data_IF_571755058181
#
_entry.id   IF_571755058181
#
_cell.length_a   1.000
_cell.length_b   1.000
_cell.length_c   1.000
_cell.angle_alpha   90.00
_cell.angle_beta   90.00
_cell.angle_gamma   90.00
#
_symmetry.space_group_name_H-M   'P 1'
#
loop_
_entity.id
_entity.type
_entity.pdbx_description
1 polymer ?
#
# COMPACT_ATOMS: atom_id res chain seq x y z
N UNK A 1 8.89 -18.79 -21.31
CA UNK A 1 8.23 -18.56 -20.63
C UNK A 1 8.47 -17.57 -20.57
N UNK A 2 7.46 -16.42 -20.03
CA UNK A 2 7.12 -15.13 -19.26
C UNK A 2 6.36 -14.88 -18.26
N UNK A 3 6.66 -14.30 -17.50
CA UNK A 3 5.98 -14.26 -16.05
C UNK A 3 5.19 -12.86 -15.75
N UNK A 4 4.56 -12.73 -15.65
CA UNK A 4 3.20 -11.44 -15.71
C UNK A 4 2.90 -10.63 -14.70
N UNK A 5 3.09 -9.83 -13.82
CA UNK A 5 2.78 -9.22 -12.57
C UNK A 5 1.98 -8.14 -12.71
N UNK A 6 0.80 -7.94 -11.98
CA UNK A 6 0.18 -6.34 -11.92
C UNK A 6 0.51 -5.88 -11.02
N UNK A 7 0.80 -4.62 -11.44
CA UNK A 7 1.69 -3.95 -9.90
C UNK A 7 0.62 -2.59 -9.69
N UNK A 8 0.78 -1.92 -8.41
CA UNK A 8 0.69 -0.82 -8.86
C UNK A 8 2.06 0.32 -9.24
N UNK A 9 1.45 1.43 -10.14
CA UNK A 9 1.73 2.01 -10.75
C UNK A 9 3.42 2.76 -9.40
N UNK A 10 3.37 3.03 -8.31
CA UNK A 10 4.13 3.82 -7.99
C UNK A 10 5.25 2.68 -7.21
N UNK A 11 4.87 1.10 -7.63
CA UNK A 11 5.84 0.32 -7.24
C UNK A 11 7.18 0.05 -8.27
N UNK A 12 6.76 0.76 -9.90
CA UNK A 12 7.23 0.58 -11.11
C UNK A 12 8.38 0.43 -10.97
N UNK A 13 9.35 1.77 -10.32
CA UNK A 13 10.87 1.58 -10.90
C UNK A 13 11.65 0.64 -9.67
N UNK A 14 11.55 0.11 -8.57
CA UNK A 14 11.90 -0.77 -8.16
C UNK A 14 11.77 -2.14 -8.47
N UNK A 15 10.57 -2.71 -9.20
CA UNK A 15 10.59 -3.84 -9.63
C UNK A 15 11.18 -3.60 -11.05
N UNK A 16 10.75 -2.84 -12.11
CA UNK A 16 11.81 -2.30 -13.42
C UNK A 16 13.56 -2.98 -12.59
N UNK A 17 13.87 -2.89 -12.14
CA UNK A 17 15.23 -2.92 -11.87
C UNK A 17 15.59 -4.48 -11.47
N UNK A 18 14.55 -4.85 -10.50
CA UNK A 18 14.52 -6.50 -10.06
C UNK A 18 14.74 -7.30 -11.52
N UNK A 19 13.34 -6.37 -12.49
CA UNK A 19 13.19 -6.91 -14.13
C UNK A 19 14.73 -7.10 -14.58
N UNK A 20 14.99 -6.19 -14.52
CA UNK A 20 16.22 -6.09 -15.17
C UNK A 20 17.48 -6.95 -14.95
N UNK A 21 17.41 -7.36 -13.66
CA UNK A 21 18.11 -8.15 -13.09
C UNK A 21 18.05 -9.37 -13.47
N UNK A 22 16.49 -10.19 -13.76
CA UNK A 22 16.16 -11.35 -13.57
C UNK A 22 16.47 -11.73 -14.76
N UNK A 23 16.36 -10.73 -15.67
CA UNK A 23 17.07 -11.01 -17.16
C UNK A 23 17.98 -11.47 -17.49
N UNK A 24 18.94 -11.04 -16.88
CA UNK A 24 20.16 -11.67 -16.97
C UNK A 24 20.29 -13.00 -15.72
N UNK A 25 19.55 -13.37 -15.44
CA UNK A 25 19.54 -14.64 -15.30
C UNK A 25 18.81 -15.79 -15.83
N UNK A 26 17.91 -14.91 -17.00
CA UNK A 26 17.36 -15.75 -17.90
C UNK A 26 15.46 -15.82 -17.65
N UNK A 27 15.15 -15.22 -16.61
CA UNK A 27 13.88 -15.00 -15.93
C UNK A 27 13.38 -14.31 -16.81
N UNK A 28 12.22 -14.13 -17.45
CA UNK A 28 11.35 -12.74 -18.05
C UNK A 28 10.46 -13.01 -17.61
N UNK A 29 10.35 -11.22 -16.93
CA UNK A 29 8.99 -10.33 -16.07
C UNK A 29 8.35 -9.74 -16.63
N UNK A 30 7.66 -9.61 -17.28
CA UNK A 30 6.88 -8.40 -17.84
C UNK A 30 5.50 -7.76 -16.63
N UNK A 31 5.81 -6.34 -16.66
CA UNK A 31 4.97 -5.77 -15.58
C UNK A 31 3.95 -5.29 -16.08
N UNK A 32 2.63 -5.50 -15.90
CA UNK A 32 1.32 -4.58 -15.81
C UNK A 32 0.96 -3.62 -14.49
N UNK A 33 0.77 -2.16 -15.38
CA UNK A 33 0.17 -1.35 -14.06
C UNK A 33 -1.29 -1.49 -14.42
N UNK A 34 -2.01 -1.92 -12.92
CA UNK A 34 -3.08 -1.12 -12.48
C UNK A 34 -3.50 0.27 -11.47
N UNK A 35 -3.96 1.01 -11.86
CA UNK A 35 -4.53 2.50 -11.24
C UNK A 35 -5.42 2.43 -10.44
N UNK A 36 -6.01 1.04 -9.85
CA UNK A 36 -7.21 1.14 -9.28
C UNK A 36 -6.95 -0.25 -7.97
N UNK A 37 -7.52 -0.22 -7.29
CA UNK A 37 -7.34 -1.71 -6.27
C UNK A 37 -8.11 -2.69 -6.51
N UNK A 38 -9.00 -2.95 -7.73
CA UNK A 38 -9.86 -4.01 -7.69
C UNK A 38 -9.35 -5.11 -8.75
N UNK A 39 -9.00 -4.15 -10.09
CA UNK A 39 -9.10 -4.42 -10.85
C UNK A 39 -7.53 -6.47 -10.64
N UNK A 40 -6.41 -5.76 -10.21
CA UNK A 40 -5.32 -6.47 -9.78
C UNK A 40 -5.68 -7.97 -9.60
N UNK A 41 -6.90 -7.81 -8.22
CA UNK A 41 -7.35 -9.41 -7.69
C UNK A 41 -8.25 -10.12 -8.76
N UNK A 42 -9.25 -9.31 -9.85
CA UNK A 42 -10.17 -10.24 -10.53
C UNK A 42 -9.39 -10.64 -11.92
N UNK A 43 -8.03 -10.08 -12.25
CA UNK A 43 -7.37 -9.99 -13.38
C UNK A 43 -6.50 -11.72 -13.05
N UNK A 44 -6.05 -11.84 -11.95
CA UNK A 44 -5.32 -12.54 -11.57
C UNK A 44 -6.09 -13.80 -10.73
N UNK A 45 -7.53 -13.40 -10.33
CA UNK A 45 -8.35 -15.03 -10.08
C UNK A 45 -9.24 -15.66 -11.42
N UNK A 46 -8.92 -14.44 -12.81
CA UNK A 46 -9.04 -15.29 -13.75
C UNK A 46 -7.95 -15.88 -14.87
N UNK A 47 -6.74 -15.80 -14.12
CA UNK A 47 -5.52 -16.46 -14.38
C UNK A 47 -4.35 -15.59 -15.55
N UNK A 48 -5.21 -14.34 -15.63
CA UNK A 48 -4.56 -13.62 -16.66
C UNK A 48 -3.29 -12.67 -16.35
N UNK A 49 -2.92 -13.10 -15.40
CA UNK A 49 -1.65 -12.50 -15.24
C UNK A 49 -1.16 -13.99 -13.66
N UNK A 50 -0.03 -13.76 -13.66
CA UNK A 50 0.57 -14.76 -13.10
C UNK A 50 0.57 -14.40 -11.48
N UNK A 51 0.69 -13.15 -11.03
CA UNK A 51 0.64 -12.54 -9.31
C UNK A 51 0.64 -11.04 -9.98
N UNK A 52 0.04 -10.86 -8.61
CA UNK A 52 0.33 -9.08 -8.34
C UNK A 52 0.63 -8.52 -7.10
N UNK A 53 1.27 -7.78 -7.50
CA UNK A 53 2.28 -6.84 -6.42
C UNK A 53 1.50 -5.38 -5.75
N UNK A 54 0.37 -4.89 -4.97
CA UNK A 54 0.00 -3.97 -4.26
C UNK A 54 -0.41 -3.75 -3.36
N UNK A 55 -0.99 -4.85 -2.51
CA UNK A 55 -2.18 -5.39 -1.36
C UNK A 55 -1.09 -5.28 -0.34
N UNK A 56 -1.48 -5.12 1.21
CA UNK A 56 -0.93 -5.85 2.03
C UNK A 56 -2.38 -6.85 2.55
N UNK A 57 -1.68 -8.04 3.88
CA UNK A 57 -2.83 -8.74 3.99
C UNK A 57 -3.72 -9.17 4.33
N UNK A 58 -4.88 -7.73 5.02
CA UNK A 58 -6.02 -7.52 5.44
C UNK A 58 -6.14 -6.82 4.74
N UNK A 59 -5.76 -6.11 3.28
CA UNK A 59 -6.38 -5.75 2.05
C UNK A 59 -6.96 -7.35 1.84
N UNK A 60 -5.90 -8.12 1.15
CA UNK A 60 -6.21 -9.56 1.08
C UNK A 60 -7.21 -10.40 1.31
N UNK A 61 -7.06 -10.18 2.47
CA UNK A 61 -8.36 -10.91 3.42
C UNK A 61 -9.63 -10.26 3.28
N UNK A 62 -9.64 -9.31 3.26
CA UNK A 62 -11.36 -8.17 2.92
C UNK A 62 -11.42 -8.76 1.38
N UNK A 63 -10.61 -8.85 0.66
CA UNK A 63 -11.33 -9.12 -0.61
C UNK A 63 -11.17 -10.63 -0.90
N UNK A 64 -10.68 -11.54 -0.48
CA UNK A 64 -11.36 -12.85 -0.48
C UNK A 64 -12.73 -13.17 0.30
N UNK A 65 -12.98 -12.48 1.28
CA UNK A 65 -13.59 -12.50 2.30
C UNK A 65 -15.09 -12.02 1.62
N UNK A 66 -14.98 -10.88 0.60
CA UNK A 66 -16.24 -10.41 -0.30
C UNK A 66 -16.40 -10.77 -1.30
N UNK A 67 -15.20 -11.43 -2.05
CA UNK A 67 -15.45 -12.19 -3.53
C UNK A 67 -15.22 -13.38 -4.28
N UNK A 68 -14.71 -14.85 -2.54
CA UNK A 68 -14.66 -15.87 -2.22
C UNK A 68 -13.39 -16.30 -3.78
N UNK A 69 -12.82 -15.25 -4.13
CA UNK A 69 -11.46 -15.41 -5.00
C UNK A 69 -10.25 -16.35 -4.17
N UNK A 70 -10.00 -16.86 -5.19
CA UNK A 70 -9.11 -18.67 -4.43
C UNK A 70 -7.56 -17.66 -4.95
N UNK A 71 -7.51 -16.96 -4.02
CA UNK A 71 -5.94 -15.91 -3.74
C UNK A 71 -4.73 -16.25 -2.56
N UNK A 72 -3.45 -16.26 -2.65
CA UNK A 72 -3.52 -16.45 -1.53
C UNK A 72 -1.80 -15.42 -1.39
N UNK A 73 -0.99 -15.12 -0.50
CA UNK A 73 0.17 -14.87 -0.47
C UNK A 73 1.23 -15.55 -0.82
N UNK A 74 2.47 -15.20 -1.07
CA UNK A 74 3.34 -16.04 -1.93
C UNK A 74 4.60 -15.43 -1.15
N UNK A 75 4.41 -14.34 -0.54
CA UNK A 75 5.78 -13.85 -0.39
C UNK A 75 5.70 -12.22 0.38
N UNK A 76 6.45 -11.73 1.35
CA UNK A 76 5.93 -10.29 1.10
C UNK A 76 7.01 -9.56 0.08
N UNK A 77 6.71 -8.35 -0.17
CA UNK A 77 7.48 -7.08 -0.39
C UNK A 77 7.98 -6.13 0.93
N UNK A 78 8.00 -5.13 0.04
CA UNK A 78 8.30 -3.78 1.32
C UNK A 78 6.89 -3.38 1.73
N UNK A 79 7.57 -3.16 3.16
CA UNK A 79 6.09 -2.37 4.33
C UNK A 79 6.54 -0.78 4.10
N UNK A 80 5.31 0.01 3.66
CA UNK A 80 6.00 1.47 3.79
C UNK A 80 5.05 2.40 4.85
N UNK A 81 5.57 3.04 5.58
CA UNK A 81 4.85 3.76 6.80
C UNK A 81 3.61 4.60 5.85
N UNK A 82 2.83 5.11 6.77
CA UNK A 82 1.35 6.21 6.12
C UNK A 82 1.19 7.18 7.11
N UNK A 83 1.32 8.20 6.40
CA UNK A 83 1.21 9.54 7.26
C UNK A 83 -0.15 10.50 7.12
N UNK A 84 -0.29 11.68 7.87
CA UNK A 84 -0.63 12.50 7.78
C UNK A 84 -0.34 13.33 7.15
N UNK A 85 -0.97 14.32 6.08
CA UNK A 85 -0.14 15.52 5.43
C UNK A 85 -0.92 17.02 5.28
N UNK A 86 -0.64 17.79 5.24
CA UNK A 86 -1.28 18.60 4.97
C UNK A 86 -0.08 20.35 4.25
N UNK A 87 -0.73 20.51 3.33
CA UNK A 87 -0.27 21.78 2.68
C UNK A 87 -0.29 23.25 3.30
N UNK A 88 -1.36 23.35 4.09
CA UNK A 88 -2.11 24.29 4.53
C UNK A 88 -1.70 24.68 6.01
N UNK A 89 -1.31 23.18 6.95
CA UNK A 89 -0.84 23.64 8.30
C UNK A 89 0.40 22.72 8.26
N UNK A 90 1.39 23.11 9.61
CA UNK A 90 2.87 22.61 9.65
C UNK A 90 2.71 21.65 11.11
N UNK A 91 1.47 21.99 11.56
CA UNK A 91 1.65 20.43 12.74
C UNK A 91 0.26 20.18 12.91
N UNK A 92 -0.32 19.22 13.84
CA UNK A 92 -1.41 18.50 14.49
C UNK A 92 -2.26 19.66 14.68
N UNK A 93 -1.26 20.19 15.48
CA UNK A 93 -2.62 21.06 17.16
C UNK A 93 -2.74 22.52 16.03
N UNK A 94 -2.06 22.71 14.75
CA UNK A 94 -2.55 23.68 14.36
C UNK A 94 -4.02 23.55 13.26
N UNK A 95 -4.41 22.45 13.22
CA UNK A 95 -5.77 21.76 12.03
C UNK A 95 -6.55 22.39 12.70
N UNK A 96 -7.46 22.97 11.94
CA UNK A 96 -8.64 23.88 12.32
C UNK A 96 -10.04 23.38 12.62
N UNK A 97 -10.81 23.64 13.67
CA UNK A 97 -12.39 22.80 13.73
C UNK A 97 -13.11 22.59 12.11
N UNK A 98 -13.66 21.81 11.96
CA UNK A 98 -13.85 21.43 10.68
C UNK A 98 -13.21 21.45 9.72
N UNK A 99 -11.96 20.78 9.64
CA UNK A 99 -10.87 20.56 9.29
C UNK A 99 -11.51 19.75 7.98
N UNK A 100 -11.44 19.48 6.53
CA UNK A 100 -11.95 18.84 5.64
C UNK A 100 -10.75 17.50 5.21
N UNK A 101 -10.88 16.51 5.81
CA UNK A 101 -10.29 15.28 6.14
C UNK A 101 -10.47 14.41 4.97
N UNK A 102 -9.72 14.03 4.56
CA UNK A 102 -9.27 12.67 2.99
C UNK A 102 -8.69 11.72 4.33
N UNK A 103 -9.38 10.58 3.69
CA UNK A 103 -9.52 8.97 4.44
C UNK A 103 -9.75 7.93 3.14
N UNK A 104 -9.37 6.53 3.49
CA UNK A 104 -9.50 5.68 2.04
C UNK A 104 -10.85 5.29 2.21
N UNK A 105 -11.57 5.07 1.20
CA UNK A 105 -13.27 4.33 1.62
C UNK A 105 -13.24 2.72 1.41
N UNK A 106 -11.92 2.36 1.04
CA UNK A 106 -12.66 1.07 1.62
C UNK A 106 -12.16 0.53 3.23
N UNK A 107 -12.55 -0.48 3.50
CA UNK A 107 -12.70 -1.44 4.97
C UNK A 107 -11.60 -1.05 5.96
N UNK A 108 -10.48 -1.51 5.08
CA UNK A 108 -9.05 -1.56 5.79
C UNK A 108 -8.35 -0.88 5.87
N UNK A 109 -7.87 0.44 4.75
CA UNK A 109 -7.32 1.00 4.75
C UNK A 109 -8.22 2.29 5.62
N UNK A 110 -9.69 2.46 5.32
CA UNK A 110 -10.28 3.14 6.28
C UNK A 110 -10.04 2.92 8.09
N UNK A 111 -10.16 1.80 8.44
CA UNK A 111 -9.02 1.43 9.66
C UNK A 111 -8.16 2.20 10.38
N UNK A 112 -6.91 1.69 9.15
CA UNK A 112 -5.96 1.90 9.13
C UNK A 112 -5.70 3.70 9.69
N UNK A 113 -6.62 4.53 8.56
CA UNK A 113 -6.54 5.83 8.38
C UNK A 113 -7.04 6.09 9.90
N UNK A 114 -8.20 6.02 10.37
CA UNK A 114 -8.52 6.02 11.82
C UNK A 114 -7.66 5.80 13.16
N UNK A 115 -7.20 4.55 13.47
CA UNK A 115 -6.04 4.23 13.60
C UNK A 115 -4.88 5.82 13.84
N UNK A 116 -4.65 5.88 12.82
CA UNK A 116 -3.54 7.23 12.49
C UNK A 116 -3.95 8.55 13.28
N UNK A 117 -4.96 8.72 13.02
CA UNK A 117 -5.72 9.98 13.61
C UNK A 117 -6.00 10.06 15.14
N UNK A 118 -6.54 8.46 15.56
CA UNK A 118 -6.25 8.43 16.56
C UNK A 118 -4.67 8.68 17.66
N UNK A 119 -3.57 8.29 16.69
CA UNK A 119 -2.05 8.10 17.05
C UNK A 119 -1.87 9.62 17.48
N UNK A 120 -2.51 10.26 16.59
CA UNK A 120 -2.73 12.13 16.34
C UNK A 120 -3.31 12.29 17.48
N UNK A 121 -3.91 11.84 18.76
CA UNK A 121 -5.11 12.33 18.84
C UNK A 121 -6.03 13.30 18.81
N UNK A 122 -6.47 13.30 17.27
CA UNK A 122 -7.53 14.07 16.97
C UNK A 122 -9.00 13.47 16.71
N UNK A 123 -8.65 12.37 16.96
CA UNK A 123 -10.24 11.34 17.53
C UNK A 123 -10.20 10.31 18.57
N UNK A 124 -10.82 9.88 19.10
CA UNK A 124 -10.78 8.63 20.15
C UNK A 124 -12.14 7.43 19.01
N UNK A 125 -11.80 5.96 18.86
CA UNK A 125 -12.50 5.17 18.78
C UNK A 125 -12.77 4.18 19.51
N UNK A 126 -14.07 3.74 19.56
CA UNK A 126 -14.65 3.06 20.77
C UNK A 126 -14.07 1.79 21.28
N UNK A 127 -13.21 1.08 20.14
CA UNK A 127 -12.26 -0.43 20.51
C UNK A 127 -10.95 0.61 19.84
N UNK A 128 -10.06 1.26 20.43
CA UNK A 128 -8.87 1.76 20.27
C UNK A 128 -7.96 0.57 19.58
N UNK A 129 -8.57 -0.59 19.59
CA UNK A 129 -7.21 -1.78 19.11
C UNK A 129 -7.99 -2.03 18.00
N UNK A 130 -8.86 -1.64 17.65
CA UNK A 130 -9.82 -2.36 16.36
C UNK A 130 -9.28 -2.22 14.77
N UNK A 131 -8.76 -2.72 13.90
CA UNK A 131 -7.96 -2.23 12.69
C UNK A 131 -9.02 -1.96 11.79
N UNK A 132 -10.39 -2.72 12.39
CA UNK A 132 -11.56 -2.51 10.99
C UNK A 132 -12.52 -1.24 11.73
N UNK A 133 -11.85 -0.53 12.29
CA UNK A 133 -12.87 0.69 12.84
C UNK A 133 -13.06 1.54 11.81
N UNK A 134 -14.57 1.82 11.79
CA UNK A 134 -15.01 3.02 10.47
C UNK A 134 -15.42 4.14 11.06
N UNK A 135 -16.22 4.76 10.64
CA UNK A 135 -16.75 6.35 11.01
C UNK A 135 -17.29 6.30 11.84
N UNK A 136 -18.68 5.17 12.35
CA UNK A 136 -19.40 4.98 13.40
C UNK A 136 -18.71 4.62 14.31
N UNK A 137 -17.40 4.11 14.33
CA UNK A 137 -16.79 4.15 15.74
C UNK A 137 -16.25 4.92 16.29
N UNK A 138 -15.99 6.41 15.81
CA UNK A 138 -15.48 7.52 16.30
C UNK A 138 -16.42 7.75 17.25
N UNK A 139 -15.66 7.90 18.72
CA UNK A 139 -17.01 8.20 19.62
C UNK A 139 -15.85 9.77 20.33
N UNK A 140 -15.22 10.34 20.04
CA UNK A 140 -14.50 11.39 20.15
C UNK A 140 -14.29 11.98 18.95
N UNK A 141 -14.43 13.34 18.79
CA UNK A 141 -13.86 14.21 17.47
C UNK A 141 -14.14 15.78 17.86
N UNK A 142 -12.77 16.07 18.90
CA UNK A 142 -13.35 17.65 19.27
C UNK A 142 -12.78 18.67 18.09
N UNK A 143 -12.66 18.65 17.12
CA UNK A 143 -12.51 19.63 15.62
C UNK A 143 -13.21 19.26 15.30
N UNK A 144 -13.92 18.69 15.92
CA UNK A 144 -15.12 18.26 14.47
C UNK A 144 -15.07 18.40 12.97
N UNK A 145 -13.63 17.74 12.35
CA UNK A 145 -13.23 17.04 11.02
C UNK A 145 -14.27 16.04 10.44
N UNK A 146 -14.26 16.57 9.12
CA UNK A 146 -15.38 16.91 8.19
C UNK A 146 -14.69 15.44 7.10
N UNK A 147 -15.29 14.54 7.60
CA UNK A 147 -14.44 13.43 6.79
C UNK A 147 -14.80 12.99 5.47
N UNK A 148 -14.08 13.23 4.22
CA UNK A 148 -14.07 12.56 2.49
C UNK A 148 -14.02 11.40 2.62
N UNK A 149 -14.24 10.69 2.23
CA UNK A 149 -13.53 9.32 1.92
C UNK A 149 -13.57 9.13 -0.24
N UNK A 150 -12.46 8.90 -0.11
CA UNK A 150 -12.05 8.67 -1.67
C UNK A 150 -11.27 6.96 -2.12
N UNK A 151 -11.15 6.57 -3.25
CA UNK A 151 -10.03 5.39 -3.28
C UNK A 151 -8.83 5.76 -2.79
N UNK A 152 -8.15 4.68 -2.09
CA UNK A 152 -6.72 4.85 -1.84
C UNK A 152 -5.92 5.51 -2.47
N UNK A 153 -5.54 4.95 -3.70
CA UNK A 153 -4.37 5.66 -4.30
C UNK A 153 -5.14 7.03 -4.87
N UNK A 154 -6.31 7.83 -4.67
CA UNK A 154 -6.58 9.13 -5.42
C UNK A 154 -6.51 10.43 -3.91
N UNK A 155 -6.02 9.55 -2.80
CA UNK A 155 -5.39 10.55 -1.58
C UNK A 155 -4.69 11.08 -1.48
N UNK A 156 -3.38 10.61 -2.54
CA UNK A 156 -2.42 12.03 -2.43
C UNK A 156 -2.91 12.86 -3.16
N UNK A 157 -3.66 12.67 -4.63
CA UNK A 157 -4.14 13.99 -5.02
C UNK A 157 -5.11 15.01 -3.82
N UNK A 158 -5.71 14.38 -3.58
CA UNK A 158 -6.35 15.17 -2.45
C UNK A 158 -5.81 16.34 -1.67
N UNK A 159 -4.13 16.08 -1.14
CA UNK A 159 -3.42 16.96 -0.40
C UNK A 159 -3.48 18.43 -1.06
N UNK A 160 -3.70 18.59 -2.63
CA UNK A 160 -3.79 20.12 -2.74
C UNK A 160 -5.23 20.77 -2.39
N UNK A 161 -5.96 19.90 -2.28
CA UNK A 161 -7.68 20.31 -1.77
C UNK A 161 -8.00 20.37 -0.67
N UNK A 162 -7.41 20.13 0.45
CA UNK A 162 -8.15 19.28 1.48
C UNK A 162 -7.38 19.77 2.87
N UNK A 163 -7.68 20.13 4.23
CA UNK A 163 -7.36 20.28 4.91
C UNK A 163 -6.27 19.41 5.64
N UNK A 164 -6.34 17.92 5.59
CA UNK A 164 -5.95 17.29 6.20
C UNK A 164 -5.96 15.98 5.51
N UNK A 165 -4.67 15.20 5.09
CA UNK A 165 -5.09 13.70 4.43
C UNK A 165 -4.20 12.33 4.79
N UNK A 166 -5.06 11.53 5.20
CA UNK A 166 -4.28 10.25 5.18
C UNK A 166 -3.61 10.05 3.78
N UNK A 167 -2.33 9.21 3.46
CA UNK A 167 -2.14 9.08 2.26
C UNK A 167 -0.87 7.69 2.44
N UNK A 168 -0.34 7.91 1.36
CA UNK A 168 0.64 6.77 0.94
C UNK A 168 2.03 7.23 0.60
N UNK A 169 3.39 7.25 0.97
CA UNK A 169 4.45 7.80 0.61
C UNK A 169 4.82 7.65 -0.62
N UNK A 170 4.61 6.02 -0.97
CA UNK A 170 4.74 5.98 -2.51
C UNK A 170 3.96 6.65 -4.05
N UNK A 171 2.62 7.16 -3.39
CA UNK A 171 1.64 7.40 -4.09
C UNK A 171 2.17 8.93 -3.87
N UNK A 172 1.95 9.54 -3.03
CA UNK A 172 2.51 11.13 -2.71
C UNK A 172 3.58 11.19 -3.87
N UNK A 173 4.83 10.52 -3.71
CA UNK A 173 6.09 10.37 -5.10
C UNK A 173 6.21 10.41 -6.11
N UNK A 174 4.76 9.51 -5.96
CA UNK A 174 4.69 9.66 -7.99
C UNK A 174 3.87 10.90 -8.10
N UNK A 175 2.45 11.27 -7.00
CA UNK A 175 1.59 12.62 -7.35
C UNK A 175 2.69 13.52 -7.69
N UNK A 176 3.81 13.91 -6.70
CA UNK A 176 4.13 14.87 -6.61
C UNK A 176 3.61 15.95 -5.73
N UNK A 177 2.64 15.96 -5.29
CA UNK A 177 1.82 16.90 -4.36
C UNK A 177 2.17 17.48 -3.08
N UNK A 178 3.24 16.61 -2.53
CA UNK A 178 3.81 17.19 -1.28
C UNK A 178 4.72 16.04 -1.35
N UNK A 179 6.16 16.58 -0.40
CA UNK A 179 7.27 15.42 -0.15
C UNK A 179 6.95 14.77 0.91
N UNK A 180 6.49 13.52 0.82
CA UNK A 180 6.38 12.12 1.79
C UNK A 180 6.99 12.23 3.11
N UNK A 181 8.32 12.80 3.47
CA UNK A 181 8.67 13.12 4.25
C UNK A 181 8.59 14.24 4.95
N UNK A 182 7.85 15.22 4.98
CA UNK A 182 6.79 15.90 5.03
C UNK A 182 5.44 15.88 6.24
N UNK A 183 5.49 14.35 6.62
CA UNK A 183 4.11 13.83 7.00
C UNK A 183 4.20 14.84 8.53
N UNK A 184 2.97 15.43 8.70
CA UNK A 184 2.63 15.63 10.16
C UNK A 184 2.52 14.88 11.25
N UNK A 185 2.44 13.26 10.66
CA UNK A 185 2.45 12.61 11.81
C UNK A 185 2.73 11.05 10.77
N UNK A 186 3.78 10.37 10.96
CA UNK A 186 3.78 8.81 10.69
C UNK A 186 3.10 7.54 11.51
N UNK A 187 2.99 6.98 11.22
CA UNK A 187 2.41 5.42 11.70
C UNK A 187 3.42 5.15 12.61
N UNK A 188 3.44 4.53 14.05
CA UNK A 188 3.86 4.13 14.80
C UNK A 188 4.66 2.42 14.58
N UNK A 189 4.12 1.78 13.11
CA UNK A 189 4.26 0.74 12.99
C UNK A 189 5.61 -0.07 12.43
N UNK A 190 5.94 -1.11 13.47
CA UNK A 190 7.29 -2.18 13.11
C UNK A 190 7.11 -3.10 12.88
N UNK A 191 5.57 -3.38 13.11
CA UNK A 191 5.61 -5.12 12.15
C UNK A 191 5.53 -5.34 11.05
N UNK A 192 5.16 -6.22 10.34
CA UNK A 192 5.31 -6.78 8.66
C UNK A 192 3.21 -6.96 8.12
N UNK A 193 2.61 -6.47 9.42
CA UNK A 193 1.29 -6.93 9.08
C UNK A 193 0.52 -6.04 7.59
N UNK A 194 1.21 -4.78 7.46
CA UNK A 194 0.90 -4.25 6.09
C UNK A 194 1.78 -4.17 5.93
N UNK A 195 2.72 -4.83 5.21
CA UNK A 195 3.96 -5.28 3.74
C UNK A 195 2.86 -5.73 2.51
N UNK A 196 3.41 -4.66 1.66
CA UNK A 196 3.18 -5.27 0.01
C UNK A 196 3.52 -6.61 -0.32
N UNK A 197 2.53 -7.44 -0.73
CA UNK A 197 2.86 -9.24 -0.52
C UNK A 197 2.64 -9.02 -2.49
N UNK A 198 3.46 -10.28 -2.89
CA UNK A 198 3.22 -10.99 -3.80
C UNK A 198 2.19 -12.03 -3.44
N UNK A 199 1.01 -12.19 -4.38
CA UNK A 199 0.01 -13.22 -4.40
C UNK A 199 -0.27 -13.48 -5.70
N UNK A 200 -0.74 -14.82 -5.44
CA UNK A 200 -0.94 -15.31 -6.50
C UNK A 200 -1.96 -16.15 -6.53
N UNK A 201 -2.54 -17.28 -7.66
CA UNK A 201 -4.00 -17.68 -7.14
C UNK A 201 -3.31 -19.31 -6.35
N UNK A 202 -4.16 -19.69 -5.45
CA UNK A 202 -4.11 -21.02 -4.34
C UNK A 202 -3.40 -21.84 -5.04
N UNK A 203 -3.63 -22.15 -6.20
CA UNK A 203 -3.44 -23.38 -7.38
C UNK A 203 -1.96 -22.98 -8.28
N UNK A 204 -1.81 -21.96 -8.00
CA UNK A 204 -0.60 -21.74 -8.91
C UNK A 204 0.38 -22.69 -8.86
N UNK A 205 1.03 -23.11 -7.83
CA UNK A 205 2.52 -23.86 -7.83
C UNK A 205 1.91 -25.48 -9.04
N UNK A 206 0.60 -25.72 -8.77
CA UNK A 206 0.18 -27.30 -9.23
C UNK A 206 -0.39 -26.60 -10.62
N UNK A 207 -0.75 -25.63 -11.00
CA UNK A 207 -0.78 -25.33 -12.35
C UNK A 207 0.66 -24.72 -12.79
N UNK A 208 1.25 -24.75 -12.53
CA UNK A 208 2.45 -23.70 -13.15
C UNK A 208 3.72 -23.81 -12.31
N UNK A 209 4.18 -25.29 -12.23
CA UNK A 209 5.48 -25.19 -10.86
C UNK A 209 6.67 -24.61 -11.75
N UNK A 210 7.01 -24.76 -13.20
CA UNK A 210 7.95 -23.99 -13.55
C UNK A 210 7.94 -22.28 -13.40
N UNK A 211 6.91 -21.85 -14.04
CA UNK A 211 6.42 -20.26 -13.34
C UNK A 211 6.91 -20.06 -11.73
N UNK A 212 6.15 -21.09 -11.14
CA UNK A 212 6.31 -20.59 -9.82
C UNK A 212 7.69 -20.75 -8.78
N UNK A 213 8.78 -21.62 -9.66
CA UNK A 213 9.64 -21.37 -9.69
C UNK A 213 10.51 -20.25 -9.60
N UNK A 214 10.32 -19.90 -11.19
CA UNK A 214 11.02 -18.67 -11.55
C UNK A 214 10.34 -17.61 -10.92
N UNK A 215 9.01 -17.37 -10.13
CA UNK A 215 8.83 -16.15 -9.94
C UNK A 215 9.09 -16.25 -8.51
N UNK A 216 9.54 -17.74 -7.62
CA UNK A 216 10.41 -17.35 -6.36
C UNK A 216 11.76 -16.77 -6.70
N UNK A 217 12.56 -17.06 -7.39
CA UNK A 217 13.63 -16.53 -7.88
C UNK A 217 13.76 -15.50 -8.38
N UNK A 218 12.52 -14.91 -9.03
CA UNK A 218 12.29 -13.22 -9.01
C UNK A 218 12.04 -12.33 -7.79
N UNK A 219 11.56 -13.05 -7.07
CA UNK A 219 11.09 -12.29 -5.70
C UNK A 219 12.27 -12.12 -4.76
N UNK A 220 12.85 -13.01 -4.96
CA UNK A 220 14.36 -13.28 -4.04
C UNK A 220 15.39 -12.07 -4.69
N UNK A 221 15.63 -11.92 -6.08
CA UNK A 221 16.30 -10.99 -6.45
C UNK A 221 15.29 -9.51 -6.04
N UNK A 222 14.27 -8.89 -5.71
CA UNK A 222 13.89 -8.33 -5.78
C UNK A 222 13.82 -7.26 -4.55
N UNK A 223 14.12 -9.10 -3.08
CA UNK A 223 14.38 -8.30 -1.64
C UNK A 223 16.26 -9.01 -1.54
N UNK A 224 16.45 -9.14 -2.05
CA UNK A 224 17.94 -8.91 -2.20
C UNK A 224 19.30 -8.26 -2.77
N UNK A 225 18.80 -7.37 -3.80
CA UNK A 225 19.74 -6.53 -4.78
C UNK A 225 19.87 -5.29 -4.12
N UNK A 226 21.17 -4.79 -3.99
CA UNK A 226 21.29 -3.63 -3.75
C UNK A 226 20.34 -2.44 -4.61
N UNK A 227 20.66 -2.78 -6.07
CA UNK A 227 20.10 -1.43 -7.08
C UNK A 227 18.70 -1.49 -6.36
N UNK A 228 18.06 -3.02 -6.27
CA UNK A 228 16.25 -2.52 -6.08
C UNK A 228 16.68 -1.97 -4.61
N UNK A 229 16.94 -1.71 -3.80
CA UNK A 229 17.43 -1.26 -2.24
C UNK A 229 17.44 0.34 -2.45
N UNK A 230 18.38 0.69 -3.31
CA UNK A 230 18.83 2.32 -3.50
C UNK A 230 17.87 2.82 -4.07
N UNK A 231 16.56 2.10 -5.17
CA UNK A 231 15.70 2.77 -5.99
C UNK A 231 14.51 2.84 -5.14
N UNK A 232 14.19 1.92 -4.06
CA UNK A 232 13.12 1.90 -3.14
C UNK A 232 13.67 3.31 -2.08
N UNK A 233 14.91 3.54 -1.60
CA UNK A 233 15.39 4.34 -0.96
C UNK A 233 15.10 6.04 -1.69
N UNK A 234 15.37 6.12 -3.04
CA UNK A 234 15.25 7.18 -3.78
C UNK A 234 13.26 7.80 -4.45
N UNK A 235 13.14 6.39 -4.22
CA UNK A 235 11.61 6.73 -4.82
C UNK A 235 10.60 6.86 -3.47
N UNK A 236 10.55 6.33 -2.90
CA UNK A 236 9.98 6.29 -1.46
C UNK A 236 10.13 7.09 -0.25
N UNK A 237 11.48 6.62 -0.03
CA UNK A 237 12.72 7.45 1.12
C UNK A 237 12.74 6.22 2.08
N UNK A 238 14.22 6.84 2.43
CA UNK A 238 14.91 5.74 2.97
C UNK A 238 14.15 5.88 4.38
N UNK A 239 13.76 6.29 5.15
CA UNK A 239 13.01 6.51 6.76
C UNK A 239 11.38 5.94 6.25
N UNK A 240 10.84 5.69 5.35
CA UNK A 240 9.00 5.98 4.95
C UNK A 240 9.16 4.09 4.45
N UNK A 241 10.01 3.20 4.40
CA UNK A 241 10.02 1.73 3.92
C UNK A 241 10.95 0.99 4.95
N UNK A 242 10.50 -0.20 4.89
CA UNK A 242 11.12 -1.48 5.80
C UNK A 242 10.97 -2.54 4.92
N UNK A 243 11.73 -3.58 5.08
CA UNK A 243 11.47 -4.54 4.40
C UNK A 243 10.33 -5.76 5.08
N UNK A 244 9.18 -5.93 4.40
CA UNK A 244 8.69 -6.96 5.18
C UNK A 244 9.22 -8.60 4.89
N UNK A 245 10.15 -8.76 4.73
CA UNK A 245 11.21 -9.93 4.48
C UNK A 245 12.36 -9.91 5.37
N UNK A 246 12.73 -11.18 5.78
CA UNK A 246 14.10 -11.11 6.49
C UNK A 246 15.19 -12.15 5.51
#
# INVERSE_FOLDING_TARGET
>A
TELVIGISPPFANPLKVAVAEAKQQGINVKLVEFSDWNTPNITLNHGDIDANYFQHQPFLDNAIKETQFKLKALDKGVTTHVGLYSKKYDSIDAIPENARTVIPNDPVNQGRALLLLQQAKLISLKDPNNHLSNLQDIVSNPKKLQFIEVEGPQTARAVDDADLVFSYPHYLRLAKTIDPNDALILDDNTNTLYSILFVVRDDYQQQHPEKAAQLEKFIKIYQTSDKVKQTLNSEIGEKLWFPGWK
#
